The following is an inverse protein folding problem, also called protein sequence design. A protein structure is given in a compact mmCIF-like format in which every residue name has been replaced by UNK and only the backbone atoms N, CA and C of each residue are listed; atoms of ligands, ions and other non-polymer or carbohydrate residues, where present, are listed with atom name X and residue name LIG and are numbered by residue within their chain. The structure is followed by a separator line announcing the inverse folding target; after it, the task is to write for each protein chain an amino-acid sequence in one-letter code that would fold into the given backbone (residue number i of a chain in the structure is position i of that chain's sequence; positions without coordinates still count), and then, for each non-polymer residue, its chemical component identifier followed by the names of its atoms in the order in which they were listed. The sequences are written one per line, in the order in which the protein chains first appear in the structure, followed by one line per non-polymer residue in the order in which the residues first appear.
data_IF_126829425985
#
_entry.id   IF_126829425985
#
_cell.length_a   1.000
_cell.length_b   1.000
_cell.length_c   1.000
_cell.angle_alpha   90.00
_cell.angle_beta   90.00
_cell.angle_gamma   90.00
#
_symmetry.space_group_name_H-M   'P 1'
#
loop_
_entity.id
_entity.type
_entity.pdbx_description
1 polymer ?
#
# COMPACT_ATOMS: atom_id res chain seq x y z
N UNK A 1 -9.87 -2.09 9.76
CA UNK A 1 -10.15 -0.35 10.32
C UNK A 1 -10.10 0.93 9.70
N UNK A 2 -10.22 2.13 9.29
CA UNK A 2 -9.75 3.03 9.27
C UNK A 2 -9.59 3.92 10.14
N UNK A 3 -8.57 4.74 10.44
CA UNK A 3 -8.26 5.86 10.93
C UNK A 3 -7.60 7.27 10.30
N UNK A 4 -8.12 8.23 10.54
CA UNK A 4 -8.01 9.40 9.44
C UNK A 4 -6.83 10.43 10.61
N UNK A 5 -5.77 10.75 10.27
CA UNK A 5 -5.41 11.92 11.34
C UNK A 5 -5.34 12.68 10.10
N UNK A 6 -5.77 14.21 10.60
CA UNK A 6 -6.06 15.73 9.50
C UNK A 6 -5.54 16.45 10.71
N UNK A 7 -5.55 17.79 9.85
CA UNK A 7 -5.04 19.47 10.43
C UNK A 7 -4.44 20.15 9.51
N UNK A 8 -3.45 21.21 10.03
CA UNK A 8 -3.42 22.19 9.41
C UNK A 8 -2.43 21.63 8.67
N UNK A 9 -1.66 22.61 7.77
CA UNK A 9 -0.15 22.17 7.31
C UNK A 9 0.92 22.70 8.05
N UNK A 10 1.85 21.69 8.07
CA UNK A 10 3.17 22.13 8.87
C UNK A 10 2.62 21.39 10.31
N UNK A 11 1.54 21.02 10.86
CA UNK A 11 1.46 20.37 12.23
C UNK A 11 1.84 18.81 12.71
N UNK A 12 2.94 18.57 11.85
CA UNK A 12 3.70 17.03 11.89
C UNK A 12 2.61 15.87 11.45
N UNK A 13 1.40 16.15 11.03
CA UNK A 13 1.21 14.85 10.61
C UNK A 13 2.14 13.62 9.86
N UNK A 14 2.46 13.89 8.76
CA UNK A 14 3.81 13.41 8.34
C UNK A 14 4.85 12.76 9.23
N UNK A 15 5.19 13.31 10.01
CA UNK A 15 6.50 12.71 11.09
C UNK A 15 5.18 11.91 11.70
N UNK A 16 4.13 12.23 12.58
CA UNK A 16 3.68 11.07 13.01
C UNK A 16 3.16 9.67 12.28
N UNK A 17 2.54 9.79 11.08
CA UNK A 17 2.55 8.36 9.68
C UNK A 17 3.98 7.85 9.82
N UNK A 18 5.39 8.70 9.86
CA UNK A 18 6.25 8.13 9.54
C UNK A 18 6.64 7.44 11.60
N UNK A 19 6.35 7.83 12.14
CA UNK A 19 6.82 7.25 13.63
C UNK A 19 5.96 6.08 13.69
N UNK A 20 4.76 6.21 13.67
CA UNK A 20 4.34 4.93 13.46
C UNK A 20 4.18 3.83 12.50
N UNK A 21 4.67 4.12 11.46
CA UNK A 21 5.25 3.47 9.81
C UNK A 21 6.45 2.70 11.09
N UNK A 22 7.37 3.59 10.99
CA UNK A 22 9.11 2.55 12.07
C UNK A 22 7.75 1.91 13.09
N UNK A 23 7.54 2.38 13.89
CA UNK A 23 6.98 1.15 15.16
C UNK A 23 6.17 -0.30 14.35
N UNK A 24 5.44 -0.04 13.61
CA UNK A 24 4.85 -1.36 12.77
C UNK A 24 5.38 -1.97 12.20
N UNK A 25 6.67 -1.60 11.51
CA UNK A 25 7.78 -2.01 10.88
C UNK A 25 8.89 -2.88 12.02
N UNK A 26 9.14 -1.86 12.93
CA UNK A 26 9.94 -2.94 13.97
C UNK A 26 9.40 -3.90 14.52
N UNK A 27 7.76 -3.49 14.86
CA UNK A 27 7.24 -5.30 15.18
C UNK A 27 6.69 -6.16 14.16
N UNK A 28 6.96 -5.86 13.14
CA UNK A 28 6.73 -6.52 12.02
C UNK A 28 5.10 -6.58 11.61
N UNK A 29 4.08 -5.40 11.65
CA UNK A 29 3.13 -5.33 11.73
C UNK A 29 2.41 -4.43 10.38
N UNK A 30 3.93 -3.37 9.57
CA UNK A 30 3.59 -3.22 8.68
C UNK A 30 3.39 -3.96 7.29
N UNK A 31 2.35 -3.47 6.54
CA UNK A 31 2.02 -4.09 5.57
C UNK A 31 2.22 -3.06 4.47
N UNK A 32 2.27 -1.52 4.49
CA UNK A 32 2.72 -0.67 3.38
C UNK A 32 2.88 0.57 4.04
N UNK A 33 3.70 1.03 3.58
CA UNK A 33 3.56 2.84 3.74
C UNK A 33 4.35 3.39 2.17
N UNK A 34 3.29 4.23 2.28
CA UNK A 34 2.75 5.29 1.05
C UNK A 34 2.64 6.48 1.15
N UNK A 35 3.43 7.47 0.82
CA UNK A 35 3.30 8.94 0.44
C UNK A 35 2.99 9.25 -0.62
N UNK A 36 1.87 10.34 -1.21
CA UNK A 36 1.99 11.47 -2.17
C UNK A 36 2.71 12.47 -2.13
N UNK A 37 3.49 12.38 -3.32
CA UNK A 37 4.23 14.06 -3.49
C UNK A 37 4.00 14.57 -4.85
N UNK A 38 3.33 15.87 -4.36
CA UNK A 38 2.89 16.75 -5.32
C UNK A 38 3.70 17.07 -6.66
N UNK A 39 4.86 16.94 -6.18
CA UNK A 39 6.23 17.27 -6.81
C UNK A 39 6.48 16.72 -7.92
N UNK A 40 6.23 15.22 -7.29
CA UNK A 40 5.92 14.22 -8.54
C UNK A 40 4.78 13.69 -8.98
N UNK A 41 3.87 14.38 -9.22
CA UNK A 41 2.82 14.22 -9.06
C UNK A 41 2.12 13.72 -10.57
N UNK A 42 2.72 13.98 -11.88
CA UNK A 42 2.60 13.84 -13.60
C UNK A 42 3.55 12.36 -13.43
N UNK A 43 4.08 11.72 -12.16
CA UNK A 43 4.98 10.51 -12.17
C UNK A 43 4.15 9.46 -11.34
N UNK A 44 2.74 10.32 -10.46
CA UNK A 44 2.01 9.08 -9.75
C UNK A 44 0.94 9.14 -10.31
N UNK A 45 0.53 8.00 -10.38
CA UNK A 45 -0.92 7.55 -11.50
C UNK A 45 -1.40 6.84 -10.22
N UNK A 46 -2.58 6.76 -9.79
CA UNK A 46 -3.26 5.61 -8.85
C UNK A 46 -3.20 4.30 -9.64
N UNK A 47 -2.55 3.68 -10.44
CA UNK A 47 -2.46 2.37 -11.12
C UNK A 47 -0.64 2.33 -9.92
N UNK A 48 0.47 3.69 -9.89
CA UNK A 48 1.31 3.23 -9.76
C UNK A 48 1.61 2.99 -8.39
N UNK A 49 0.45 3.63 -7.85
CA UNK A 49 0.66 3.96 -6.29
C UNK A 49 -0.38 2.28 -5.77
N UNK A 50 -1.12 1.54 -6.40
CA UNK A 50 -1.54 0.34 -6.25
C UNK A 50 -0.44 -0.54 -6.77
N UNK A 51 0.50 -0.29 -7.52
CA UNK A 51 1.72 -1.41 -7.70
C UNK A 51 2.37 -1.26 -6.87
N UNK A 52 3.20 0.26 -6.07
CA UNK A 52 3.60 0.38 -5.33
C UNK A 52 3.28 -0.23 -3.87
N UNK A 53 2.09 -0.20 -3.43
CA UNK A 53 1.62 -0.81 -2.10
C UNK A 53 1.45 -2.38 -2.45
N UNK A 54 1.10 -2.91 -3.43
CA UNK A 54 1.39 -4.63 -3.69
C UNK A 54 2.51 -4.96 -3.06
N UNK A 55 3.37 -4.15 -4.23
CA UNK A 55 5.21 -4.50 -3.95
C UNK A 55 5.39 -4.63 -2.84
N UNK A 56 4.91 -3.00 -1.49
CA UNK A 56 5.55 -3.25 -0.17
C UNK A 56 4.70 -4.02 0.47
N UNK A 57 3.58 -4.64 0.43
CA UNK A 57 2.74 -5.57 1.09
C UNK A 57 3.55 -7.07 0.57
N UNK A 58 3.88 -7.39 -0.47
CA UNK A 58 4.97 -8.78 -0.80
C UNK A 58 6.16 -8.44 -0.03
N UNK A 59 6.82 -7.12 0.23
CA UNK A 59 8.36 -6.91 0.45
C UNK A 59 8.10 -7.65 2.07
N UNK A 60 6.33 -6.88 3.12
CA UNK A 60 6.41 -7.36 4.70
C UNK A 60 5.86 -8.36 4.99
N UNK A 61 5.08 -9.19 3.58
CA UNK A 61 4.15 -10.22 4.06
C UNK A 61 4.59 -11.61 3.30
N UNK A 62 5.18 -12.30 3.51
CA UNK A 62 5.35 -13.42 3.09
C UNK A 62 4.19 -14.39 2.40
N UNK A 63 3.30 -14.48 2.76
CA UNK A 63 2.05 -14.68 2.46
C UNK A 63 1.77 -14.39 1.61
N UNK A 64 1.66 -12.78 1.54
CA UNK A 64 0.64 -11.64 0.72
C UNK A 64 1.72 -12.33 -0.91
N UNK A 65 3.03 -12.23 -0.92
CA UNK A 65 4.01 -12.38 -1.80
C UNK A 65 4.04 -13.74 -2.21
N UNK A 66 3.49 -14.98 -1.94
CA UNK A 66 3.62 -16.23 -2.04
C UNK A 66 2.14 -16.34 -3.10
N UNK A 67 1.02 -15.68 -2.50
CA UNK A 67 -0.15 -15.64 -3.53
C UNK A 67 0.03 -14.31 -4.99
N UNK A 68 0.46 -13.32 -4.40
CA UNK A 68 1.00 -12.11 -5.22
C UNK A 68 1.77 -13.12 -6.46
N UNK A 69 2.56 -13.78 -6.41
CA UNK A 69 3.69 -14.35 -7.51
C UNK A 69 2.74 -15.24 -8.14
N UNK A 70 2.03 -16.09 -7.66
CA UNK A 70 1.34 -16.84 -8.25
C UNK A 70 0.12 -16.82 -9.05
N UNK A 71 -0.79 -15.65 -8.50
CA UNK A 71 -1.44 -14.44 -9.29
C UNK A 71 -0.63 -14.17 -10.82
N UNK A 72 0.54 -13.34 -10.46
CA UNK A 72 1.58 -12.65 -11.44
C UNK A 72 1.94 -13.60 -12.81
N UNK A 73 2.42 -15.39 -12.33
CA UNK A 73 2.62 -16.52 -13.03
C UNK A 73 1.64 -16.34 -13.66
N UNK A 74 0.38 -16.25 -13.74
CA UNK A 74 -0.81 -16.52 -14.49
C UNK A 74 -1.24 -15.78 -15.41
N UNK A 75 -1.50 -15.00 -14.91
CA UNK A 75 -1.52 -13.27 -15.57
C UNK A 75 -0.44 -12.13 -15.40
N UNK A 76 0.76 -11.79 -16.13
CA UNK A 76 1.47 -11.11 -16.15
C UNK A 76 1.36 -9.66 -16.36
N UNK A 77 0.43 -9.60 -16.99
CA UNK A 77 0.02 -8.52 -17.59
C UNK A 77 -0.83 -7.60 -16.38
N UNK A 78 -1.63 -7.90 -15.55
CA UNK A 78 -2.47 -7.44 -14.99
C UNK A 78 -1.98 -6.08 -13.94
N UNK A 79 -0.80 -5.83 -14.03
CA UNK A 79 -0.39 -4.40 -13.57
C UNK A 79 -0.08 -3.44 -14.70
N UNK A 80 -0.36 -3.94 -15.67
CA UNK A 80 0.06 -2.75 -16.49
C UNK A 80 -1.62 -3.25 -17.52
N UNK A 81 -2.59 -3.15 -16.42
CA UNK A 81 -3.96 -3.43 -16.58
C UNK A 81 -4.68 -1.65 -17.16
N UNK A 82 -5.51 -1.39 -17.78
CA UNK A 82 -6.02 -0.30 -18.24
C UNK A 82 -7.15 0.57 -17.10
N UNK A 83 -7.57 -1.03 -16.56
CA UNK A 83 -8.57 -1.19 -15.30
C UNK A 83 -7.83 -1.19 -14.26
N UNK A 84 -8.35 0.28 -13.11
CA UNK A 84 -7.74 0.46 -12.26
C UNK A 84 -8.79 -0.48 -11.41
N UNK A 85 -10.01 -1.04 -11.11
CA UNK A 85 -10.56 -2.16 -10.23
C UNK A 85 -10.32 -3.52 -10.68
N UNK A 86 -9.58 -3.63 -11.82
CA UNK A 86 -8.88 -4.30 -11.98
C UNK A 86 -6.77 -4.89 -11.40
N UNK A 87 -6.49 -3.85 -11.27
CA UNK A 87 -5.50 -3.92 -10.59
C UNK A 87 -5.45 -3.95 -9.42
N UNK A 88 -6.71 -3.23 -8.72
CA UNK A 88 -7.24 -3.14 -6.66
C UNK A 88 -7.30 -4.65 -6.48
N UNK A 89 -8.39 -5.24 -7.49
CA UNK A 89 -8.85 -6.62 -7.03
C UNK A 89 -7.89 -7.71 -7.16
N UNK A 90 -6.78 -7.74 -8.24
CA UNK A 90 -5.47 -8.99 -8.31
C UNK A 90 -4.38 -8.43 -7.66
N UNK A 91 -4.08 -7.36 -7.87
CA UNK A 91 -3.06 -6.83 -6.46
C UNK A 91 -2.60 -7.19 -5.62
N UNK A 92 -4.04 -6.36 -4.82
CA UNK A 92 -4.33 -5.79 -3.35
C UNK A 92 -5.42 -6.36 -2.73
N UNK A 93 -6.25 -6.66 -3.24
CA UNK A 93 -7.48 -7.25 -2.18
C UNK A 93 -7.50 -8.75 -2.22
N UNK A 94 -7.56 -9.15 -3.51
CA UNK A 94 -7.85 -10.82 -3.55
C UNK A 94 -6.62 -11.43 -2.96
N UNK A 95 -5.17 -11.19 -2.94
CA UNK A 95 -4.01 -11.26 -1.71
C UNK A 95 -4.09 -11.09 -0.21
N UNK A 96 -4.03 -9.73 -0.05
CA UNK A 96 -4.94 -9.47 1.17
C UNK A 96 -5.67 -9.95 2.15
N UNK A 97 -6.99 -10.56 1.28
CA UNK A 97 -8.01 -11.57 1.77
C UNK A 97 -7.86 -12.52 2.24
N UNK A 98 -6.60 -13.34 1.80
CA UNK A 98 -5.97 -14.75 2.14
C UNK A 98 -5.11 -14.47 3.35
N UNK A 99 -4.53 -13.45 3.51
CA UNK A 99 -3.83 -13.22 4.71
C UNK A 99 -4.28 -12.32 6.34
N UNK A 100 -5.73 -12.38 6.12
CA UNK A 100 -6.11 -11.21 6.71
C UNK A 100 -6.12 -11.99 8.13
N UNK A 101 -6.19 -13.17 7.94
CA UNK A 101 -6.44 -13.64 9.92
C UNK A 101 -4.95 -14.12 10.13
N UNK A 102 -3.61 -14.02 9.65
CA UNK A 102 -2.08 -14.35 10.18
C UNK A 102 -1.67 -13.24 11.27
N UNK A 103 -1.94 -12.05 10.86
CA UNK A 103 -1.80 -11.12 11.92
C UNK A 103 -2.08 -9.38 11.55
N UNK A 104 -2.07 -9.02 12.33
CA UNK A 104 -2.39 -7.66 12.30
C UNK A 104 -2.04 -6.47 11.10
N UNK A 105 -2.34 -6.16 10.18
CA UNK A 105 -1.00 -5.65 9.45
C UNK A 105 -1.72 -4.27 9.27
N UNK A 106 -1.24 -2.96 9.01
CA UNK A 106 -1.07 -1.79 8.97
C UNK A 106 -0.60 -1.25 7.41
N UNK A 107 -1.89 -0.25 6.78
CA UNK A 107 -1.37 0.20 5.59
C UNK A 107 -1.15 1.72 5.78
N UNK A 108 -0.39 2.58 5.72
CA UNK A 108 -0.21 3.92 6.10
C UNK A 108 0.01 4.66 4.39
N UNK A 109 -1.45 5.72 4.46
CA UNK A 109 -1.13 6.47 3.17
C UNK A 109 -0.94 8.12 3.71
N UNK A 110 -0.12 8.57 3.58
CA UNK A 110 0.20 10.21 3.92
C UNK A 110 0.18 11.06 2.68
N UNK A 111 -0.13 12.12 3.03
CA UNK A 111 -0.46 13.12 1.92
C UNK A 111 -1.24 13.09 0.80
N UNK A 112 -2.76 12.01 1.34
CA UNK A 112 -3.40 11.79 0.43
C UNK A 112 -3.92 13.10 -0.33
N UNK A 113 -3.93 14.23 0.39
CA UNK A 113 -4.42 15.74 -0.28
C UNK A 113 -3.56 15.89 -1.01
N UNK A 114 -2.26 15.26 -1.60
CA UNK A 114 -1.26 15.63 -2.52
C UNK A 114 -1.61 14.44 -4.02
N UNK A 115 -2.53 13.81 -3.62
CA UNK A 115 -2.50 13.34 -4.85
C UNK A 115 -2.90 14.00 -6.33
#
# INVERSE_FOLDING_TARGET
KIFFLHGPAGTGKSAIAHTIGKQCEDQGFLGAFFRFDRTFSTEWTPSKALQSMAYNMAMNLPEFRNYLSVLLNKDPFVAGSNSFQEQWEKLVLKPAQLVYNTKPTVIIVDALDEC
#
